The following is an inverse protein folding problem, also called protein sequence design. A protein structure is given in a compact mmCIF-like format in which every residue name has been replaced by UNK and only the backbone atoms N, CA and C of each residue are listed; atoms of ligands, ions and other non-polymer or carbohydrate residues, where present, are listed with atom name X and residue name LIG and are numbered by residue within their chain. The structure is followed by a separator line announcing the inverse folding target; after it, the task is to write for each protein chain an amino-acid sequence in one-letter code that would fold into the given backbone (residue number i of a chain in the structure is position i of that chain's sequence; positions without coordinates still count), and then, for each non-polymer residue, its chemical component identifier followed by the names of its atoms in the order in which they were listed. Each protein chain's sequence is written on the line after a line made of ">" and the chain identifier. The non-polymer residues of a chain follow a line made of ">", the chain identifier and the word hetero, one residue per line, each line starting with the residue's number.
data_IF_927701094938
#
_entry.id   IF_927701094938
#
_cell.length_a   1.000
_cell.length_b   1.000
_cell.length_c   1.000
_cell.angle_alpha   90.00
_cell.angle_beta   90.00
_cell.angle_gamma   90.00
#
_symmetry.space_group_name_H-M   'P 1'
#
loop_
_entity.id
_entity.type
_entity.pdbx_description
1 polymer ?
#
# COMPACT_ATOMS: atom_id res chain seq x y z
N UNK A 1 34.50 41.18 10.94
CA UNK A 1 34.15 39.60 11.00
C UNK A 1 32.68 39.97 10.82
N UNK A 2 31.81 39.15 9.35
CA UNK A 2 30.38 39.03 9.36
C UNK A 2 30.37 37.53 10.22
N UNK A 3 29.25 37.62 10.91
CA UNK A 3 28.84 36.94 12.07
C UNK A 3 27.73 36.43 11.25
N UNK A 4 27.46 35.02 10.32
CA UNK A 4 26.86 34.11 10.11
C UNK A 4 25.40 34.29 10.73
N UNK A 5 24.43 34.53 10.84
CA UNK A 5 23.14 33.87 11.18
C UNK A 5 23.00 32.80 10.53
N UNK A 6 22.88 31.89 11.71
CA UNK A 6 22.38 30.58 11.26
C UNK A 6 21.00 30.59 11.28
N UNK A 7 20.69 30.12 9.87
CA UNK A 7 19.02 30.18 9.66
C UNK A 7 19.03 28.53 10.36
N UNK A 8 18.06 28.94 11.66
CA UNK A 8 17.72 27.81 12.13
C UNK A 8 16.24 27.90 11.53
N UNK A 9 15.81 27.09 10.37
CA UNK A 9 14.77 26.63 9.99
C UNK A 9 14.05 25.70 10.69
N UNK A 10 12.99 26.26 12.00
CA UNK A 10 12.35 25.38 12.73
C UNK A 10 11.60 24.20 11.73
N UNK A 11 11.48 23.42 12.41
CA UNK A 11 10.97 21.81 11.76
C UNK A 11 9.30 22.35 11.35
N UNK A 12 8.99 22.39 10.12
CA UNK A 12 7.37 22.47 9.84
C UNK A 12 6.43 21.53 10.47
N UNK A 13 6.77 20.03 10.79
CA UNK A 13 6.27 19.13 11.26
C UNK A 13 7.06 18.47 12.47
N UNK A 14 5.72 18.29 13.59
CA UNK A 14 6.55 17.09 14.83
C UNK A 14 5.85 15.74 14.85
N UNK A 15 5.70 15.30 13.67
CA UNK A 15 5.47 13.56 13.74
C UNK A 15 6.63 13.24 13.89
N UNK A 16 6.85 11.84 14.38
CA UNK A 16 7.53 10.52 14.06
C UNK A 16 7.57 10.10 12.37
N UNK A 17 8.77 10.75 11.72
CA UNK A 17 8.72 10.22 10.24
C UNK A 17 8.84 8.71 10.10
N UNK A 18 9.28 7.82 10.74
CA UNK A 18 9.62 6.50 10.65
C UNK A 18 7.71 5.92 10.86
N UNK A 19 7.28 6.05 11.80
CA UNK A 19 5.91 5.49 11.81
C UNK A 19 4.95 6.09 11.07
N UNK A 20 4.73 7.55 10.26
CA UNK A 20 3.89 8.00 9.21
C UNK A 20 4.36 6.88 7.93
N UNK A 21 5.57 6.75 7.54
CA UNK A 21 6.34 6.37 6.54
C UNK A 21 5.90 4.89 6.38
N UNK A 22 5.65 4.64 7.25
CA UNK A 22 5.44 2.75 7.84
C UNK A 22 4.21 1.79 7.21
N UNK A 23 2.99 2.96 7.21
CA UNK A 23 2.07 2.86 6.83
C UNK A 23 1.68 2.55 5.30
N UNK A 24 2.72 3.33 4.84
CA UNK A 24 2.66 2.95 3.21
C UNK A 24 3.50 1.76 2.28
N UNK A 25 3.92 1.00 2.86
CA UNK A 25 4.86 0.30 2.34
C UNK A 25 5.04 -1.08 3.05
N UNK A 26 5.17 -2.37 2.20
CA UNK A 26 5.73 -3.58 3.29
C UNK A 26 7.49 -3.92 3.14
N UNK A 27 7.72 -4.00 4.22
CA UNK A 27 8.86 -4.79 4.76
C UNK A 27 9.36 -5.78 3.88
N UNK A 28 8.44 -6.39 3.44
CA UNK A 28 8.51 -7.84 3.34
C UNK A 28 8.63 -8.10 1.92
N UNK A 29 8.53 -7.34 1.16
CA UNK A 29 8.04 -6.99 -0.54
C UNK A 29 9.15 -7.82 -1.37
N UNK A 30 9.36 -8.64 -1.39
CA UNK A 30 10.73 -9.52 -2.16
C UNK A 30 10.31 -9.24 -3.78
N UNK A 31 9.22 -8.79 -4.11
CA UNK A 31 9.13 -9.03 -5.35
C UNK A 31 9.62 -7.60 -6.02
N UNK A 32 9.65 -6.30 -5.00
CA UNK A 32 9.45 -5.53 -5.59
C UNK A 32 10.79 -4.61 -4.43
N UNK A 33 11.85 -4.42 -4.27
CA UNK A 33 12.77 -4.58 -3.50
C UNK A 33 13.27 -2.69 -3.36
N UNK A 34 12.96 -2.26 -4.92
CA UNK A 34 13.04 -0.60 -4.44
C UNK A 34 11.87 0.19 -3.51
N UNK A 35 11.06 -1.00 -3.48
CA UNK A 35 9.56 -0.64 -2.84
C UNK A 35 9.40 -1.17 -1.19
N UNK A 36 10.58 -1.68 -0.84
CA UNK A 36 10.90 -2.49 0.81
C UNK A 36 11.08 -1.34 1.54
N UNK A 37 11.40 0.01 1.45
CA UNK A 37 11.94 1.06 2.18
C UNK A 37 11.66 2.74 1.48
N UNK A 38 11.49 3.81 2.08
CA UNK A 38 11.32 4.99 1.87
C UNK A 38 12.49 5.13 1.05
N UNK A 39 12.26 5.93 -0.32
CA UNK A 39 13.37 6.47 -1.09
C UNK A 39 12.87 7.73 -1.62
N UNK A 40 14.27 8.26 -1.78
CA UNK A 40 14.23 9.36 -2.28
C UNK A 40 14.29 9.41 -3.72
N UNK A 41 13.19 10.60 -4.69
CA UNK A 41 12.42 10.79 -6.04
C UNK A 41 12.33 12.04 -6.79
N UNK A 42 13.12 12.75 -7.24
CA UNK A 42 12.78 14.17 -7.65
C UNK A 42 12.19 15.16 -6.39
N UNK A 43 13.21 14.96 -5.47
CA UNK A 43 13.36 16.00 -4.21
C UNK A 43 12.06 15.75 -2.59
N UNK A 44 11.80 14.59 -3.91
CA UNK A 44 10.83 14.11 -2.66
C UNK A 44 11.33 12.72 -1.84
N UNK A 45 10.37 12.67 -0.45
CA UNK A 45 11.12 11.10 0.24
C UNK A 45 9.44 10.32 -0.44
N UNK A 46 9.57 9.34 -0.90
CA UNK A 46 8.30 8.38 -1.21
C UNK A 46 8.03 7.08 -0.21
N UNK A 47 6.90 6.92 0.22
CA UNK A 47 7.26 5.73 0.18
C UNK A 47 5.21 5.46 -0.22
N UNK A 48 5.85 3.68 -0.82
CA UNK A 48 4.81 3.30 -1.20
C UNK A 48 4.45 1.37 -1.51
N UNK A 49 3.09 0.83 -1.11
CA UNK A 49 3.13 -0.53 -1.62
C UNK A 49 2.80 -0.98 -3.19
N UNK A 50 2.40 0.11 -3.95
CA UNK A 50 2.49 0.36 -5.07
C UNK A 50 0.70 0.63 -5.50
N UNK A 51 -0.27 0.93 -4.60
CA UNK A 51 -2.15 1.18 -4.73
C UNK A 51 -1.51 2.42 -3.70
N UNK A 52 -1.41 2.40 -2.92
CA UNK A 52 -0.97 3.77 -2.17
C UNK A 52 0.19 4.10 -2.19
N UNK A 53 0.44 5.44 -2.30
CA UNK A 53 1.94 6.09 -1.53
C UNK A 53 1.89 7.38 -0.57
N UNK A 54 2.70 7.63 0.17
CA UNK A 54 2.79 8.75 0.42
C UNK A 54 4.11 10.06 0.27
N UNK A 55 4.49 10.93 -0.15
CA UNK A 55 5.29 11.90 -0.82
C UNK A 55 5.45 12.77 -0.03
N UNK A 56 6.69 13.05 0.28
CA UNK A 56 6.70 14.22 1.37
C UNK A 56 8.30 14.77 0.50
N UNK A 57 8.27 16.18 0.65
CA UNK A 57 9.45 17.35 0.34
C UNK A 57 10.49 16.56 1.14
N UNK A 58 11.55 16.65 0.65
CA UNK A 58 12.96 15.78 1.62
C UNK A 58 13.46 17.04 2.19
N UNK A 59 13.40 18.38 2.25
CA UNK A 59 13.48 19.29 2.83
C UNK A 59 12.94 19.28 4.02
N UNK A 60 11.67 18.82 4.86
CA UNK A 60 10.83 18.76 5.61
C UNK A 60 10.91 17.77 6.40
N UNK A 61 11.79 16.31 6.34
CA UNK A 61 12.34 15.26 7.02
C UNK A 61 13.84 15.69 7.32
N UNK A 62 14.00 15.19 8.15
CA UNK A 62 15.72 14.53 8.92
C UNK A 62 16.26 13.39 8.58
N UNK A 63 15.51 12.85 7.99
CA UNK A 63 16.08 10.99 7.48
C UNK A 63 17.17 11.18 6.26
N UNK A 64 17.89 10.03 6.07
CA UNK A 64 18.49 10.25 5.31
C UNK A 64 18.03 9.05 4.51
N UNK A 65 17.82 9.39 3.32
CA UNK A 65 17.04 8.43 1.81
C UNK A 65 17.75 7.94 1.05
N UNK A 66 17.70 6.68 0.22
CA UNK A 66 18.36 6.31 -1.23
C UNK A 66 18.08 7.06 -2.60
N UNK A 67 18.52 7.62 -3.18
CA UNK A 67 17.68 7.59 -4.38
C UNK A 67 17.87 6.95 -5.24
N UNK A 68 16.57 6.32 -6.19
CA UNK A 68 16.74 5.64 -6.79
C UNK A 68 16.01 5.91 -8.16
N UNK A 69 16.54 5.44 -9.50
CA UNK A 69 15.99 5.62 -10.72
C UNK A 69 15.07 4.73 -11.50
N UNK A 70 14.97 3.66 -10.87
CA UNK A 70 13.84 2.70 -11.32
C UNK A 70 12.20 3.10 -11.76
N UNK A 71 12.02 3.70 -10.62
CA UNK A 71 10.34 4.01 -10.55
C UNK A 71 10.43 5.55 -11.30
N UNK A 72 9.62 5.44 -11.96
CA UNK A 72 8.86 7.19 -12.85
C UNK A 72 7.48 7.22 -11.60
N UNK A 73 7.72 8.71 -11.28
CA UNK A 73 6.65 9.17 -10.64
C UNK A 73 5.67 10.34 -11.56
N UNK A 74 4.79 10.43 -12.39
CA UNK A 74 4.01 10.87 -13.39
C UNK A 74 2.56 11.45 -12.18
N UNK A 75 2.45 12.90 -11.66
CA UNK A 75 0.88 12.72 -11.48
C UNK A 75 -0.07 13.53 -12.11
N UNK A 76 -1.34 13.53 -12.59
CA UNK A 76 -2.26 14.05 -13.24
C UNK A 76 -1.94 15.85 -12.68
N UNK A 77 -2.13 16.56 -13.29
CA UNK A 77 -2.74 18.23 -13.13
C UNK A 77 -3.52 18.32 -11.97
N UNK A 78 -4.17 18.68 -11.39
CA UNK A 78 -5.10 19.17 -10.12
C UNK A 78 -6.10 19.26 -11.59
N UNK A 79 -7.30 18.21 -10.98
CA UNK A 79 -8.97 18.07 -11.54
C UNK A 79 -10.07 18.56 -11.09
N UNK A 80 -9.80 18.83 -9.13
CA UNK A 80 -10.85 18.93 -8.35
C UNK A 80 -10.07 19.54 -7.50
N UNK A 81 -11.06 19.85 -6.63
CA UNK A 81 -10.95 20.59 -5.07
C UNK A 81 -12.01 20.31 -4.05
N UNK A 82 -12.45 19.62 -3.13
CA UNK A 82 -12.73 19.59 -2.01
C UNK A 82 -12.36 18.94 -1.09
N UNK A 83 -13.00 18.84 0.08
CA UNK A 83 -12.24 18.73 1.64
C UNK A 83 -12.57 17.03 2.41
N UNK A 84 -11.90 16.16 2.62
CA UNK A 84 -12.57 15.44 3.52
C UNK A 84 -12.01 15.75 4.62
N UNK A 85 -12.94 15.43 5.64
CA UNK A 85 -12.43 15.38 7.08
C UNK A 85 -12.16 14.12 7.48
N UNK A 86 -11.01 13.62 8.83
CA UNK A 86 -11.13 12.71 9.40
C UNK A 86 -12.23 11.44 9.71
N UNK A 87 -12.82 13.04 10.51
CA UNK A 87 -14.32 12.45 10.83
C UNK A 87 -14.95 11.65 10.12
N UNK A 88 -15.40 12.23 8.80
CA UNK A 88 -16.17 11.76 7.93
C UNK A 88 -15.70 10.31 7.28
N UNK A 89 -14.53 10.16 7.07
CA UNK A 89 -13.28 8.81 6.96
C UNK A 89 -13.52 7.71 8.16
N UNK A 90 -13.56 8.31 9.33
CA UNK A 90 -13.79 7.20 10.46
C UNK A 90 -15.57 7.11 10.69
N UNK A 91 -15.98 8.02 10.06
CA UNK A 91 -18.03 7.47 10.01
C UNK A 91 -18.01 6.60 9.44
N UNK A 92 -17.32 6.63 8.08
CA UNK A 92 -17.64 6.01 6.79
C UNK A 92 -17.07 4.27 7.20
N UNK A 93 -15.70 4.56 7.60
CA UNK A 93 -15.50 2.92 7.91
C UNK A 93 -16.25 2.12 9.32
N UNK A 94 -16.81 3.26 10.21
CA UNK A 94 -17.04 2.50 11.36
C UNK A 94 -18.82 2.21 10.84
N UNK A 95 -19.61 2.72 9.77
CA UNK A 95 -20.77 2.24 8.76
C UNK A 95 -20.84 0.93 8.11
N UNK A 96 -19.31 -0.18 7.89
CA UNK A 96 -19.15 -0.81 6.85
C UNK A 96 -19.69 -2.25 7.42
N UNK A 97 -19.57 -3.40 7.41
CA UNK A 97 -19.62 -4.78 8.13
C UNK A 97 -18.56 -4.88 8.78
N UNK A 98 -18.68 -5.30 9.86
CA UNK A 98 -17.83 -6.26 10.77
C UNK A 98 -17.44 -7.36 10.28
N UNK A 99 -16.11 -7.92 10.14
CA UNK A 99 -15.55 -9.21 10.27
C UNK A 99 -14.60 -9.76 11.30
N UNK A 100 -14.53 -10.87 11.18
CA UNK A 100 -13.71 -11.38 12.66
C UNK A 100 -12.24 -11.61 11.80
N UNK A 101 -11.54 -10.90 12.56
CA UNK A 101 -10.25 -10.50 12.29
C UNK A 101 -9.38 -12.20 12.43
N UNK A 102 -8.88 -11.91 11.40
CA UNK A 102 -8.26 -13.72 11.09
C UNK A 102 -6.38 -13.48 11.39
N UNK A 103 -5.67 -13.85 12.18
CA UNK A 103 -4.11 -14.05 12.50
C UNK A 103 -3.81 -15.02 11.19
N UNK A 104 -2.96 -14.85 10.48
CA UNK A 104 -1.72 -15.75 10.38
C UNK A 104 -1.17 -16.86 10.82
N UNK A 105 -1.17 -17.48 10.75
CA UNK A 105 -0.42 -18.73 11.73
C UNK A 105 0.68 -19.96 10.66
N UNK A 106 1.73 -19.28 10.85
CA UNK A 106 2.66 -20.33 10.32
C UNK A 106 3.00 -20.19 8.92
N UNK A 107 4.03 -20.14 8.00
CA UNK A 107 4.32 -20.03 6.50
C UNK A 107 3.82 -21.06 5.72
N UNK A 108 4.08 -20.67 4.56
CA UNK A 108 3.72 -21.52 3.06
C UNK A 108 5.24 -22.47 3.69
N UNK A 109 5.04 -23.32 3.41
CA UNK A 109 6.37 -24.49 3.33
C UNK A 109 6.55 -24.98 1.77
N UNK A 110 7.22 -24.25 1.00
CA UNK A 110 7.34 -25.00 -0.24
C UNK A 110 7.75 -26.31 -0.40
N UNK A 111 7.20 -26.58 -1.59
CA UNK A 111 7.82 -28.36 -1.27
C UNK A 111 9.42 -28.45 -1.98
N UNK A 112 10.10 -28.50 -1.60
CA UNK A 112 11.59 -28.92 -2.37
C UNK A 112 12.01 -29.98 -3.30
N UNK A 113 11.16 -30.63 -3.50
CA UNK A 113 11.13 -31.24 -4.19
C UNK A 113 10.86 -31.01 -5.67
N UNK A 114 10.04 -29.56 -5.67
CA UNK A 114 9.05 -29.50 -6.95
C UNK A 114 9.76 -28.01 -6.77
N UNK A 115 10.52 -27.60 -5.83
CA UNK A 115 10.89 -25.66 -5.73
C UNK A 115 9.55 -25.07 -5.76
N UNK A 116 8.57 -25.53 -5.23
CA UNK A 116 7.41 -24.66 -4.90
C UNK A 116 6.40 -24.47 -6.16
N UNK A 117 7.02 -25.56 -7.78
CA UNK A 117 6.09 -25.74 -8.59
C UNK A 117 4.73 -26.34 -8.70
N UNK A 118 5.04 -27.14 -7.45
CA UNK A 118 3.87 -28.49 -7.73
C UNK A 118 3.87 -29.47 -8.69
N UNK A 119 5.17 -29.50 -9.94
CA UNK A 119 5.07 -30.59 -10.84
C UNK A 119 6.24 -30.69 -10.94
N UNK A 120 6.97 -31.99 -11.12
CA UNK A 120 8.08 -32.58 -11.18
C UNK A 120 8.28 -32.95 -12.60
N UNK A 121 9.18 -33.30 -13.34
CA UNK A 121 9.97 -34.32 -14.77
C UNK A 121 9.98 -35.49 -14.57
N UNK A 122 8.83 -36.02 -15.91
CA UNK A 122 9.16 -37.77 -15.28
C UNK A 122 9.98 -38.08 -16.96
N UNK A 123 10.76 -39.14 -16.84
CA UNK A 123 11.75 -39.07 -17.79
C UNK A 123 11.45 -41.09 -18.01
N UNK A 124 10.92 -40.83 -19.07
CA UNK A 124 10.72 -42.74 -19.84
C UNK A 124 11.82 -43.01 -20.83
N UNK A 125 12.26 -43.56 -20.94
CA UNK A 125 13.43 -44.50 -21.63
C UNK A 125 12.77 -45.80 -22.57
N UNK A 126 12.45 -45.40 -23.48
CA UNK A 126 11.53 -46.69 -24.18
C UNK A 126 12.48 -48.09 -24.66
N UNK A 127 12.35 -49.16 -25.21
CA UNK A 127 13.15 -50.20 -25.50
C UNK A 127 14.77 -50.06 -26.81
N UNK A 128 13.64 -48.84 -27.63
CA UNK A 128 14.60 -48.26 -28.99
C UNK A 128 15.49 -47.25 -28.84
N UNK A 129 15.78 -47.17 -26.96
CA UNK A 129 16.50 -46.10 -26.00
C UNK A 129 15.95 -44.32 -26.28
N UNK A 130 15.26 -44.24 -26.68
CA UNK A 130 14.53 -42.99 -26.77
C UNK A 130 13.81 -42.58 -25.44
N UNK A 131 14.17 -41.24 -25.16
CA UNK A 131 13.72 -40.77 -23.71
C UNK A 131 12.05 -39.98 -24.23
N UNK A 132 11.37 -39.78 -23.42
CA UNK A 132 10.12 -39.09 -23.28
C UNK A 132 10.32 -38.53 -21.85
N UNK A 133 9.49 -37.01 -21.68
CA UNK A 133 9.67 -36.49 -21.17
C UNK A 133 8.07 -35.82 -20.54
N UNK A 134 8.04 -35.82 -19.50
CA UNK A 134 6.43 -35.36 -19.24
C UNK A 134 6.36 -34.40 -17.61
N UNK A 135 5.74 -33.50 -17.40
CA UNK A 135 5.73 -33.23 -16.50
C UNK A 135 4.39 -33.52 -15.32
N UNK A 136 4.84 -33.63 -14.34
CA UNK A 136 3.25 -34.47 -14.12
C UNK A 136 3.30 -33.97 -12.58
N UNK A 137 2.37 -33.59 -11.89
CA UNK A 137 2.06 -33.38 -10.04
C UNK A 137 3.27 -33.89 -9.73
N UNK A 138 4.08 -33.53 -8.56
CA UNK A 138 4.91 -33.74 -7.59
C UNK A 138 4.79 -34.84 -6.81
N UNK A 139 5.10 -35.82 -6.68
CA UNK A 139 4.32 -37.14 -5.59
C UNK A 139 4.47 -36.57 -3.83
N UNK A 140 5.45 -35.70 -3.66
CA UNK A 140 5.78 -35.15 -2.33
C UNK A 140 4.42 -34.37 -1.99
N UNK A 141 4.40 -33.28 -2.94
CA UNK A 141 3.46 -32.18 -2.29
C UNK A 141 1.91 -32.80 -3.36
N UNK A 142 1.57 -33.47 -3.95
CA UNK A 142 0.32 -33.76 -4.84
C UNK A 142 -0.25 -32.92 -5.53
N UNK A 143 0.78 -31.71 -5.89
CA UNK A 143 0.44 -30.73 -7.18
C UNK A 143 0.53 -29.52 -6.55
N UNK A 144 0.69 -29.16 -5.13
CA UNK A 144 0.20 -28.19 -4.29
C UNK A 144 1.17 -27.59 -4.71
N UNK A 145 2.60 -27.95 -4.65
CA UNK A 145 4.05 -27.05 -4.64
C UNK A 145 4.41 -27.14 -3.48
N UNK A 146 3.60 -27.14 -1.69
CA UNK A 146 4.00 -26.69 -1.14
C UNK A 146 3.39 -27.98 -0.14
N UNK A 147 4.33 -27.86 0.77
CA UNK A 147 4.30 -28.86 2.48
C UNK A 147 3.39 -28.78 3.18
N UNK A 148 2.79 -27.45 3.51
CA UNK A 148 1.98 -27.06 4.74
C UNK A 148 1.98 -25.48 4.12
N UNK A 149 0.57 -25.58 4.11
CA UNK A 149 -0.29 -24.22 3.70
C UNK A 149 -0.01 -23.24 5.40
N UNK A 150 0.02 -21.77 5.04
CA UNK A 150 -0.40 -20.61 5.97
C UNK A 150 -1.79 -21.43 6.53
N UNK A 151 -2.18 -20.92 7.86
CA UNK A 151 -3.51 -21.52 8.41
C UNK A 151 -3.97 -19.55 8.98
N UNK A 152 -5.51 -19.64 9.21
CA UNK A 152 -5.87 -17.81 9.58
C UNK A 152 -6.33 -18.57 10.61
N UNK A 153 -6.51 -18.29 11.52
CA UNK A 153 -6.97 -18.16 13.02
C UNK A 153 -7.73 -17.18 13.50
N UNK A 154 -8.78 -17.33 13.93
CA UNK A 154 -9.83 -16.52 14.33
C UNK A 154 -9.26 -15.80 15.53
N UNK A 155 -9.39 -14.77 16.08
CA UNK A 155 -8.75 -13.58 17.06
C UNK A 155 -9.87 -13.62 17.80
N UNK A 156 -11.24 -13.63 17.65
CA UNK A 156 -12.58 -13.11 18.07
C UNK A 156 -12.94 -11.45 18.51
N UNK A 157 -12.10 -10.83 17.33
CA UNK A 157 -12.24 -9.47 17.64
C UNK A 157 -13.03 -8.96 16.44
N UNK A 158 -13.40 -8.04 16.22
CA UNK A 158 -14.12 -7.65 14.93
C UNK A 158 -13.56 -6.41 14.47
N UNK A 159 -13.65 -6.50 13.20
CA UNK A 159 -12.51 -5.38 12.61
C UNK A 159 -13.44 -5.27 11.19
N UNK A 160 -13.48 -3.70 10.77
CA UNK A 160 -13.72 -3.32 9.56
C UNK A 160 -13.79 -4.29 8.30
N UNK A 161 -14.28 -4.84 7.56
CA UNK A 161 -14.33 -5.28 6.13
C UNK A 161 -13.44 -4.41 5.51
N UNK A 162 -11.77 -5.09 5.41
CA UNK A 162 -10.83 -4.61 4.93
C UNK A 162 -11.28 -4.22 2.77
N UNK A 163 -11.66 -5.19 2.18
CA UNK A 163 -12.12 -5.23 0.83
C UNK A 163 -13.40 -5.00 0.65
N UNK A 164 -14.27 -4.20 1.70
CA UNK A 164 -15.29 -3.55 1.42
C UNK A 164 -14.96 -2.31 0.79
N UNK A 165 -15.51 -2.08 -0.42
CA UNK A 165 -15.54 -0.73 -0.69
C UNK A 165 -16.27 0.72 -0.65
N UNK A 166 -15.64 1.99 -0.42
CA UNK A 166 -16.12 3.53 -0.26
C UNK A 166 -15.93 4.15 -1.41
N UNK A 167 -16.75 4.47 -1.88
CA UNK A 167 -17.15 5.71 -2.91
C UNK A 167 -16.78 7.34 -2.26
N UNK A 168 -15.64 7.11 -2.69
CA UNK A 168 -15.59 8.87 -2.27
C UNK A 168 -15.82 9.84 -4.08
N UNK A 169 -17.21 10.49 -4.00
CA UNK A 169 -17.72 10.54 -4.95
C UNK A 169 -17.44 10.26 -6.27
N UNK A 170 -16.73 10.22 -7.20
CA UNK A 170 -16.70 9.58 -8.38
C UNK A 170 -15.64 8.73 -8.36
N UNK A 171 -14.78 8.16 -7.71
CA UNK A 171 -14.04 7.08 -7.55
C UNK A 171 -14.40 5.86 -5.79
N UNK A 172 -14.16 4.69 -6.12
CA UNK A 172 -14.31 3.57 -5.05
C UNK A 172 -12.53 3.43 -4.66
N UNK A 173 -12.82 3.61 -3.20
CA UNK A 173 -11.23 3.27 -2.35
C UNK A 173 -11.61 2.31 -1.80
N UNK A 174 -10.11 1.20 -1.64
CA UNK A 174 -10.72 0.07 -0.62
C UNK A 174 -10.43 0.76 1.07
N UNK A 175 -11.08 0.11 1.84
CA UNK A 175 -11.13 0.86 3.64
C UNK A 175 -9.90 0.51 3.73
N UNK A 176 -8.99 -0.61 3.48
CA UNK A 176 -7.51 -0.32 3.81
C UNK A 176 -6.69 0.85 4.07
N UNK A 177 -7.04 1.62 2.42
CA UNK A 177 -6.06 2.67 1.84
C UNK A 177 -7.08 4.01 2.85
N UNK A 178 -8.38 3.70 3.23
CA UNK A 178 -8.80 4.75 3.78
C UNK A 178 -8.37 5.09 5.61
N UNK A 179 -8.08 3.66 5.83
CA UNK A 179 -7.64 3.79 7.63
C UNK A 179 -6.14 4.13 7.07
N UNK A 180 -5.60 3.91 6.23
CA UNK A 180 -4.04 4.33 6.21
C UNK A 180 -3.95 5.41 5.89
N UNK A 181 -4.55 6.51 5.08
CA UNK A 181 -4.99 8.09 4.97
C UNK A 181 -5.64 8.60 6.41
N UNK A 182 -6.63 8.04 7.06
CA UNK A 182 -6.84 8.14 8.49
C UNK A 182 -5.86 8.56 9.23
N UNK A 183 -5.07 7.43 9.27
CA UNK A 183 -4.13 7.25 10.55
C UNK A 183 -2.98 8.32 10.10
N UNK A 184 -2.43 8.25 8.72
CA UNK A 184 -1.52 9.46 8.22
C UNK A 184 -1.76 10.92 8.51
N UNK A 185 -3.14 11.51 8.63
CA UNK A 185 -3.83 12.24 9.19
C UNK A 185 -3.76 12.68 10.90
N UNK A 186 -3.51 11.57 11.31
CA UNK A 186 -4.37 11.39 12.97
C UNK A 186 -2.55 11.75 13.42
N UNK A 187 -1.29 11.08 12.72
CA UNK A 187 0.24 10.89 13.10
C UNK A 187 0.62 12.47 12.62
N UNK A 188 -0.14 13.19 11.25
CA UNK A 188 0.44 14.53 11.02
C UNK A 188 -0.13 15.72 11.99
N UNK A 189 -1.05 15.37 12.49
CA UNK A 189 -2.18 15.93 13.11
C UNK A 189 -2.77 16.73 12.60
N UNK A 190 -3.35 16.37 11.50
CA UNK A 190 -4.62 17.41 10.89
C UNK A 190 -5.64 16.92 10.64
N UNK A 191 -6.80 17.43 10.97
CA UNK A 191 -8.35 16.81 10.92
C UNK A 191 -9.21 16.80 9.35
N UNK A 192 -8.36 17.21 8.62
CA UNK A 192 -8.70 17.78 6.87
C UNK A 192 -7.62 17.84 5.66
N UNK A 193 -7.74 16.68 4.62
CA UNK A 193 -6.92 17.08 3.26
C UNK A 193 -7.97 17.71 2.35
N UNK A 194 -7.40 17.99 1.01
CA UNK A 194 -7.78 18.57 -0.04
C UNK A 194 -7.83 17.44 -1.19
N UNK A 195 -8.89 16.94 -1.45
CA UNK A 195 -8.56 16.18 -2.68
C UNK A 195 -8.45 17.13 -3.85
N UNK A 196 -7.03 16.94 -4.63
CA UNK A 196 -7.08 17.73 -5.92
C UNK A 196 -7.13 17.73 -7.18
N UNK A 197 -7.27 15.64 -7.50
CA UNK A 197 -7.23 15.24 -8.17
C UNK A 197 -8.24 14.14 -7.86
N UNK A 198 -8.77 13.46 -9.08
CA UNK A 198 -9.81 12.31 -8.83
C UNK A 198 -10.17 12.01 -10.47
N UNK A 199 -9.77 10.76 -10.86
CA UNK A 199 -10.44 10.07 -12.55
C UNK A 199 -10.49 8.64 -11.91
N UNK A 200 -11.72 7.84 -12.68
CA UNK A 200 -11.92 6.25 -12.32
C UNK A 200 -10.93 5.88 -12.47
N UNK A 201 -9.93 5.67 -13.30
CA UNK A 201 -8.61 4.86 -14.36
C UNK A 201 -7.77 5.77 -13.74
N UNK A 202 -7.31 6.99 -12.66
CA UNK A 202 -5.86 7.52 -12.41
C UNK A 202 -5.93 7.87 -11.06
N UNK A 203 -4.80 8.30 -9.97
CA UNK A 203 -4.71 8.26 -8.88
C UNK A 203 -5.45 9.50 -8.45
N UNK A 204 -6.17 8.80 -7.27
CA UNK A 204 -6.42 9.78 -6.35
C UNK A 204 -5.79 10.85 -5.76
N UNK A 205 -5.58 12.35 -5.66
CA UNK A 205 -4.44 12.79 -5.13
C UNK A 205 -4.78 13.65 -3.87
N UNK A 206 -4.71 12.99 -2.47
CA UNK A 206 -5.06 13.73 -1.26
C UNK A 206 -3.71 14.69 -0.59
N UNK A 207 -3.91 16.38 -1.23
CA UNK A 207 -2.96 17.20 -0.40
C UNK A 207 -3.12 17.63 0.69
N UNK A 208 -2.42 17.14 2.00
CA UNK A 208 -2.60 17.57 2.87
C UNK A 208 -1.54 19.42 2.90
N UNK A 209 -0.94 19.35 2.61
CA UNK A 209 -0.53 20.94 2.23
C UNK A 209 0.66 20.97 1.05
N UNK A 210 1.48 22.42 0.54
CA UNK A 210 2.25 22.23 -0.11
C UNK A 210 3.34 21.47 -0.15
N UNK A 211 3.93 20.59 1.01
CA UNK A 211 4.94 19.62 1.05
C UNK A 211 4.68 18.33 1.27
N UNK A 212 3.34 17.44 1.51
CA UNK A 212 2.74 16.59 2.07
C UNK A 212 1.48 16.04 1.13
N UNK A 213 1.85 15.12 0.09
CA UNK A 213 0.73 14.29 -0.97
C UNK A 213 0.24 12.95 -0.33
N UNK A 214 -0.74 11.94 -0.32
CA UNK A 214 -1.32 11.39 -0.06
C UNK A 214 -1.80 10.67 -1.59
N UNK A 215 -1.37 9.70 -2.09
CA UNK A 215 -1.90 9.22 -3.75
C UNK A 215 -2.42 7.62 -3.26
N UNK A 216 -3.88 7.80 -3.98
CA UNK A 216 -4.29 6.44 -3.93
C UNK A 216 -4.76 5.98 -4.78
N UNK A 217 -4.71 4.93 -5.60
CA UNK A 217 -4.98 3.87 -6.56
C UNK A 217 -6.84 3.82 -6.60
N UNK A 218 -8.05 4.18 -7.36
CA UNK A 218 -9.07 3.54 -7.73
C UNK A 218 -9.42 2.56 -7.93
N UNK A 219 -10.07 1.66 -6.60
CA UNK A 219 -10.87 0.66 -6.77
C UNK A 219 -11.48 0.31 -7.42
N UNK A 220 -11.54 -0.57 -8.61
CA UNK A 220 -12.17 -1.10 -9.73
C UNK A 220 -13.68 -2.27 -9.16
N UNK A 221 -14.58 -1.61 -8.30
CA UNK A 221 -15.71 -2.04 -7.67
C UNK A 221 -16.87 -1.11 -7.53
N UNK A 222 -17.95 -1.89 -6.99
CA UNK A 222 -18.92 -1.26 -6.89
C UNK A 222 -19.22 -0.80 -5.74
N UNK A 223 -19.83 0.02 -4.85
CA UNK A 223 -19.67 0.58 -3.72
C UNK A 223 -20.64 0.96 -3.13
N UNK A 224 -21.14 0.35 -1.98
CA UNK A 224 -22.46 0.78 -1.58
C UNK A 224 -22.05 1.26 0.20
N UNK A 225 -21.21 2.03 0.20
CA UNK A 225 -20.79 3.08 0.89
C UNK A 225 -20.44 4.33 0.19
N UNK A 226 -20.41 5.39 1.15
CA UNK A 226 -19.74 6.88 0.56
C UNK A 226 -20.00 7.66 1.25
N UNK A 227 -19.00 8.48 1.02
CA UNK A 227 -18.20 10.20 1.51
C UNK A 227 -18.44 11.19 0.35
N UNK A 228 -19.13 11.97 1.02
CA UNK A 228 -18.98 13.20 -0.50
C UNK A 228 -18.29 14.09 -0.17
N UNK A 229 -17.94 14.53 1.02
CA UNK A 229 -16.88 15.87 0.84
C UNK A 229 -17.56 16.72 0.68
N UNK A 230 -17.46 17.64 1.11
CA UNK A 230 -17.01 19.39 0.76
C UNK A 230 -16.33 19.84 0.05
N UNK A 231 -17.27 20.76 -0.84
CA UNK A 231 -16.80 21.34 -1.57
C UNK A 231 -15.35 22.75 -1.05
N UNK A 232 -14.40 22.90 -1.14
CA UNK A 232 -13.43 24.14 -0.37
C UNK A 232 -13.76 24.99 -1.22
N UNK A 233 -13.77 26.49 0.14
CA UNK A 233 -14.56 27.87 0.18
C UNK A 233 -13.68 28.25 -0.40
#
# INVERSE_FOLDING_TARGET
>A
MKSKKANGRGMKYQFNEQDLLSLFYDKENDMRPDMAAPYLKNGYVCATEGHIMIRIKAETLNGEYNEIDSLNIDLPADNCNFIIGLHDIKTAIASIPQVEEKEKVGKDIECKECDGAGEVEWEYRDKSGRYHHKYLDCPKCQGDGCISRVKYKKTGRMIPDGDCPIRIRRIVIKVEFLEILGRAMEIIGVDKVRCVHQEPTQPCIFRVDDNIEIIIMPYLAVADYSIEGRDAE
#
